data_IF_243443798912
#
_entry.id   IF_243443798912
#
_cell.length_a   1.000
_cell.length_b   1.000
_cell.length_c   1.000
_cell.angle_alpha   90.00
_cell.angle_beta   90.00
_cell.angle_gamma   90.00
#
_symmetry.space_group_name_H-M   'P 1'
#
loop_
_entity.id
_entity.type
_entity.pdbx_description
1 polymer ?
#
# COMPACT_ATOMS: atom_id res chain seq x y z
N UNK A 1 20.02 2.01 -3.70
CA UNK A 1 19.40 1.62 -4.57
C UNK A 1 17.74 2.00 -4.03
N UNK A 2 17.31 2.48 -4.79
CA UNK A 2 16.00 2.91 -4.75
C UNK A 2 14.72 1.78 -5.17
N UNK A 3 13.88 1.56 -4.36
CA UNK A 3 12.82 0.62 -4.29
C UNK A 3 11.94 0.94 -5.52
N UNK A 4 11.53 -0.07 -6.51
CA UNK A 4 10.55 -0.18 -7.51
C UNK A 4 9.41 -0.83 -7.17
N UNK A 5 8.64 -0.42 -8.42
CA UNK A 5 7.26 -0.87 -8.16
C UNK A 5 6.48 -1.93 -7.83
N UNK A 6 7.49 -2.39 -8.43
CA UNK A 6 7.61 -4.20 -8.53
C UNK A 6 7.39 -4.86 -7.29
N UNK A 7 8.79 -3.85 -6.77
CA UNK A 7 8.92 -4.38 -5.41
C UNK A 7 8.07 -4.27 -4.45
N UNK A 8 7.27 -3.12 -4.63
CA UNK A 8 6.66 -2.55 -3.74
C UNK A 8 5.65 -3.29 -3.36
N UNK A 9 4.76 -3.15 -4.35
CA UNK A 9 3.27 -3.71 -4.91
C UNK A 9 3.37 -5.22 -4.54
N UNK A 10 4.63 -6.02 -4.78
CA UNK A 10 4.67 -7.12 -4.19
C UNK A 10 4.47 -7.60 -2.76
N UNK A 11 5.40 -6.20 -2.09
CA UNK A 11 5.40 -6.24 -0.62
C UNK A 11 3.84 -5.96 0.47
N UNK A 12 3.07 -5.29 -0.47
CA UNK A 12 1.55 -5.12 -0.50
C UNK A 12 0.98 -6.57 -0.49
N UNK A 13 0.99 -7.03 -1.90
CA UNK A 13 0.16 -8.19 -1.46
C UNK A 13 1.03 -9.46 -0.98
N UNK A 14 2.17 -9.86 -0.71
CA UNK A 14 2.22 -10.70 0.95
C UNK A 14 1.77 -10.44 1.85
N UNK A 15 1.83 -8.92 2.38
CA UNK A 15 1.34 -8.91 3.48
C UNK A 15 -0.01 -8.99 3.85
N UNK A 16 -0.62 -8.70 3.33
CA UNK A 16 -2.13 -8.18 2.78
C UNK A 16 -2.92 -10.09 2.49
N UNK A 17 -2.57 -10.78 1.62
CA UNK A 17 -3.14 -11.93 0.53
C UNK A 17 -2.72 -13.52 1.87
N UNK A 18 -1.02 -12.94 2.16
CA UNK A 18 -0.18 -13.88 2.43
C UNK A 18 0.01 -14.23 3.87
N UNK A 19 -0.41 -12.85 4.61
CA UNK A 19 0.22 -12.44 6.17
C UNK A 19 1.68 -12.60 6.32
N UNK A 20 2.21 -12.39 5.49
CA UNK A 20 3.83 -12.05 5.45
C UNK A 20 4.17 -10.09 5.36
N UNK A 21 4.48 -10.16 6.25
CA UNK A 21 4.63 -8.56 6.61
C UNK A 21 6.33 -8.28 6.27
N UNK A 22 7.19 -9.65 6.29
CA UNK A 22 8.62 -9.29 6.25
C UNK A 22 8.79 -8.12 5.39
N UNK A 23 8.55 -8.33 3.86
CA UNK A 23 9.29 -7.39 2.66
C UNK A 23 8.32 -5.91 3.34
N UNK A 24 7.04 -6.03 3.30
CA UNK A 24 6.55 -4.78 3.84
C UNK A 24 7.39 -4.23 5.63
N UNK A 25 8.17 -4.87 5.92
CA UNK A 25 9.00 -4.22 7.08
C UNK A 25 10.32 -3.77 6.58
N UNK A 26 10.32 -4.79 5.51
CA UNK A 26 11.61 -3.66 5.11
C UNK A 26 12.01 -2.61 4.50
N UNK A 27 10.72 -2.26 3.52
CA UNK A 27 10.67 -1.53 2.27
C UNK A 27 9.96 -0.32 3.24
N UNK A 28 9.60 -0.38 3.69
CA UNK A 28 8.67 0.93 4.69
C UNK A 28 9.88 1.58 5.83
N UNK A 29 9.88 2.81 5.82
CA UNK A 29 10.54 3.23 6.76
C UNK A 29 10.07 3.47 8.10
N UNK A 30 10.95 3.54 9.11
CA UNK A 30 10.60 3.91 10.72
C UNK A 30 9.60 4.54 10.60
N UNK A 31 9.08 6.03 9.96
CA UNK A 31 8.84 6.86 9.73
C UNK A 31 7.30 7.22 9.21
N UNK A 32 7.27 6.00 8.61
CA UNK A 32 5.68 5.67 7.29
C UNK A 32 5.44 6.36 8.37
N UNK A 33 4.01 6.78 6.75
CA UNK A 33 2.51 6.93 7.31
C UNK A 33 1.77 6.32 6.33
N UNK A 34 0.92 5.87 6.73
CA UNK A 34 -0.31 5.39 5.17
C UNK A 34 -1.99 6.33 5.59
N UNK A 35 -1.99 7.34 4.61
CA UNK A 35 -2.61 8.25 4.66
C UNK A 35 -4.29 8.00 3.70
N UNK A 36 -5.14 8.32 4.49
CA UNK A 36 -6.14 8.86 3.36
C UNK A 36 -6.78 10.39 3.89
N UNK A 37 -6.48 11.36 3.29
CA UNK A 37 -6.59 12.48 3.72
C UNK A 37 -8.36 12.90 3.96
N UNK A 38 -9.28 12.42 3.03
CA UNK A 38 -10.68 12.40 2.19
C UNK A 38 -11.24 12.25 4.16
N UNK A 39 -10.97 10.87 4.35
CA UNK A 39 -11.38 10.21 5.51
C UNK A 39 -10.75 10.86 7.28
N UNK A 40 -9.80 11.73 6.77
CA UNK A 40 -9.04 11.72 7.74
C UNK A 40 -8.24 10.58 8.73
N UNK A 41 -7.86 9.40 7.84
CA UNK A 41 -7.47 8.19 8.68
C UNK A 41 -5.80 8.40 8.21
N UNK A 42 -5.19 8.07 9.49
CA UNK A 42 -3.96 8.12 9.25
C UNK A 42 -2.88 6.13 10.17
N UNK A 43 -2.45 5.32 9.53
CA UNK A 43 -1.53 4.79 10.36
C UNK A 43 -0.03 4.67 10.64
N UNK A 44 0.76 4.52 10.97
CA UNK A 44 2.11 4.36 11.00
C UNK A 44 2.12 3.19 10.94
N UNK A 45 3.99 2.88 10.64
CA UNK A 45 4.36 1.39 10.28
C UNK A 45 3.90 0.33 10.77
N UNK A 46 4.00 0.51 12.16
CA UNK A 46 3.74 -0.45 13.11
C UNK A 46 1.79 -0.64 12.89
N UNK A 47 1.05 -0.01 12.88
CA UNK A 47 -0.35 0.08 12.71
C UNK A 47 -0.54 -0.46 11.07
N UNK A 48 0.13 -0.09 10.06
CA UNK A 48 0.04 -0.82 8.94
C UNK A 48 0.40 -2.39 8.70
N UNK A 49 1.32 -2.67 9.49
CA UNK A 49 1.86 -4.21 9.68
C UNK A 49 0.68 -5.23 10.75
N UNK A 50 0.30 -4.17 11.26
CA UNK A 50 -0.97 -4.87 12.62
C UNK A 50 -2.07 -4.97 11.00
N UNK A 51 -2.63 -3.56 10.86
CA UNK A 51 -3.82 -4.15 9.88
C UNK A 51 -3.04 -5.38 8.79
N UNK A 52 -2.80 -5.26 7.91
CA UNK A 52 -2.29 -6.49 7.46
C UNK A 52 -2.46 -7.56 7.78
N UNK A 53 -1.90 -7.84 9.10
CA UNK A 53 -1.88 -8.93 9.43
C UNK A 53 -3.70 -9.87 9.97
N UNK A 54 -4.07 -8.49 9.90
CA UNK A 54 -5.55 -8.41 10.82
C UNK A 54 -6.45 -8.75 9.69
N UNK A 55 -6.60 -8.08 8.71
CA UNK A 55 -7.58 -8.03 7.46
C UNK A 55 -7.56 -8.76 7.02
N UNK A 56 -9.02 -8.95 6.30
CA UNK A 56 -9.66 -10.31 5.40
C UNK A 56 -9.91 -9.98 3.79
N UNK A 57 -8.94 -9.04 3.50
CA UNK A 57 -9.22 -8.23 2.52
C UNK A 57 -7.93 -8.80 1.41
N UNK A 58 -8.38 -8.48 0.20
CA UNK A 58 -7.09 -9.10 -0.51
C UNK A 58 -6.97 -7.97 -1.44
N UNK A 59 -5.63 -7.69 -1.73
CA UNK A 59 -5.24 -6.56 -2.75
C UNK A 59 -4.97 -7.10 -3.95
N UNK A 60 -5.04 -6.92 -5.26
CA UNK A 60 -5.22 -7.37 -6.34
C UNK A 60 -5.01 -6.44 -7.72
N UNK A 61 -4.57 -7.15 -8.88
CA UNK A 61 -4.14 -5.96 -10.07
C UNK A 61 -3.31 -4.79 -10.04
N UNK A 62 -2.54 -5.04 -9.26
CA UNK A 62 -1.37 -3.71 -9.17
C UNK A 62 -0.95 -3.77 -10.77
N UNK A 63 -1.23 -1.99 -11.07
CA UNK A 63 -0.54 -1.54 -11.93
C UNK A 63 -0.02 -0.17 -12.31
N UNK A 64 0.81 0.03 -12.56
CA UNK A 64 2.31 1.28 -12.52
C UNK A 64 1.78 2.53 -13.51
N UNK A 65 1.30 3.29 -12.81
CA UNK A 65 1.17 4.25 -13.31
C UNK A 65 2.31 5.35 -13.90
N UNK A 66 3.46 5.54 -12.92
CA UNK A 66 4.43 6.54 -12.47
C UNK A 66 5.30 6.39 -11.58
N UNK A 67 6.52 5.88 -12.28
CA UNK A 67 7.61 5.60 -10.79
C UNK A 67 9.06 6.30 -11.43
N UNK A 68 9.56 6.84 -10.33
CA UNK A 68 11.13 7.23 -10.22
C UNK A 68 11.73 7.23 -9.01
N UNK A 69 12.82 8.15 -8.83
CA UNK A 69 13.42 7.51 -7.67
C UNK A 69 13.12 8.23 -6.35
N UNK A 70 12.13 8.99 -6.59
CA UNK A 70 11.50 9.77 -5.46
C UNK A 70 10.30 9.42 -5.26
N UNK A 71 9.42 8.74 -6.41
CA UNK A 71 7.76 8.53 -6.01
C UNK A 71 7.20 7.11 -6.71
N UNK A 72 6.35 6.33 -6.49
CA UNK A 72 5.50 5.51 -7.06
C UNK A 72 4.30 5.69 -7.08
N UNK A 73 3.75 6.00 -8.13
CA UNK A 73 2.07 6.19 -8.41
C UNK A 73 1.59 4.62 -9.26
N UNK A 74 0.21 4.13 -8.84
CA UNK A 74 -0.39 2.91 -8.95
C UNK A 74 -1.28 2.85 -8.76
N UNK A 75 -2.01 2.03 -8.84
CA UNK A 75 -3.51 1.83 -8.77
C UNK A 75 -3.64 0.31 -8.54
N UNK A 76 -4.75 -0.21 -7.88
CA UNK A 76 -5.26 -1.83 -7.72
C UNK A 76 -6.36 -2.11 -7.47
N UNK A 77 -6.99 -3.20 -7.31
CA UNK A 77 -8.20 -3.53 -6.71
C UNK A 77 -8.25 -3.82 -5.53
N UNK A 78 -8.96 -3.54 -4.49
CA UNK A 78 -9.18 -4.42 -3.02
C UNK A 78 -10.35 -5.37 -3.41
N UNK A 79 -10.36 -6.46 -2.80
CA UNK A 79 -11.88 -7.38 -2.51
C UNK A 79 -12.00 -7.58 -1.20
N UNK A 80 -13.05 -7.62 -0.86
CA UNK A 80 -13.65 -7.47 0.78
C UNK A 80 -14.84 -8.45 0.58
N UNK A 81 -14.98 -9.08 1.88
CA UNK A 81 -15.75 -10.14 1.89
C UNK A 81 -16.95 -9.12 2.35
N UNK A 82 -18.41 -9.69 0.95
CA UNK A 82 -19.39 -9.35 1.63
C UNK A 82 -19.64 -7.77 1.04
N UNK A 83 -19.18 -6.85 0.19
CA UNK A 83 -19.22 -5.90 -0.50
C UNK A 83 -18.32 -5.60 -1.61
N UNK A 84 -19.03 -4.67 -2.54
CA UNK A 84 -18.52 -4.39 -3.53
C UNK A 84 -17.01 -4.37 -3.91
N UNK A 85 -16.44 -5.12 -4.96
CA UNK A 85 -15.20 -4.64 -5.17
C UNK A 85 -14.34 -2.93 -5.23
N UNK A 86 -13.75 -2.96 -4.92
CA UNK A 86 -12.65 -1.26 -4.92
C UNK A 86 -11.74 -1.06 -5.72
N UNK A 87 -11.45 0.39 -6.48
CA UNK A 87 -10.05 0.62 -6.73
C UNK A 87 -9.54 1.45 -6.22
N UNK A 88 -8.46 1.58 -6.06
CA UNK A 88 -7.73 2.20 -5.36
C UNK A 88 -6.55 2.75 -6.37
N UNK A 89 -5.98 4.37 -6.08
CA UNK A 89 -4.95 4.94 -6.73
C UNK A 89 -3.96 5.38 -5.40
N UNK A 90 -3.28 5.19 -5.67
CA UNK A 90 -2.03 5.99 -4.54
C UNK A 90 -0.55 6.37 -4.95
N UNK A 91 -0.09 6.95 -4.00
CA UNK A 91 1.02 7.75 -4.45
C UNK A 91 2.00 7.54 -3.06
N UNK A 92 2.61 6.91 -3.33
CA UNK A 92 3.81 6.31 -2.32
C UNK A 92 5.44 7.54 -2.80
N UNK A 93 5.85 7.84 -1.70
CA UNK A 93 7.11 8.64 -1.74
C UNK A 93 7.96 8.36 -0.75
N UNK A 94 9.22 7.65 -1.44
CA UNK A 94 10.81 7.41 -1.20
C UNK A 94 11.88 8.10 -0.63
N UNK A 95 12.21 7.84 0.08
CA UNK A 95 13.12 8.73 0.54
C UNK A 95 14.21 7.70 1.18
N UNK A 96 15.79 7.98 1.08
CA UNK A 96 16.69 7.38 1.71
C UNK A 96 16.44 5.60 1.15
N UNK A 97 16.14 5.44 -0.37
CA UNK A 97 15.25 3.66 -0.64
C UNK A 97 14.29 3.34 0.50
N UNK A 98 13.61 3.97 0.85
CA UNK A 98 12.78 3.92 1.61
C UNK A 98 11.45 4.04 1.52
N UNK A 99 10.25 4.15 2.00
CA UNK A 99 8.68 4.16 1.29
C UNK A 99 8.44 4.74 2.47
N UNK A 100 8.32 6.59 2.52
CA UNK A 100 8.11 7.26 4.15
C UNK A 100 6.58 7.61 3.90
N UNK A 101 5.87 7.67 2.99
CA UNK A 101 4.77 7.87 2.69
C UNK A 101 3.41 7.13 1.96
N UNK A 102 2.01 6.65 2.21
CA UNK A 102 1.99 6.34 1.16
C UNK A 102 0.42 6.99 1.31
N UNK A 103 -0.31 7.78 0.14
CA UNK A 103 -1.69 8.52 0.44
C UNK A 103 -2.29 7.04 -0.67
N UNK A 104 -3.75 7.20 -0.51
CA UNK A 104 -4.21 6.23 -1.39
C UNK A 104 -5.88 7.29 -1.57
N UNK A 105 -6.86 7.26 -2.28
CA UNK A 105 -8.08 7.36 -2.13
C UNK A 105 -9.09 5.81 -2.89
N UNK A 106 -9.70 5.93 -2.26
CA UNK A 106 -10.56 4.13 -2.44
C UNK A 106 -11.75 4.71 -2.94
N UNK A 107 -12.12 4.02 -4.44
CA UNK A 107 -13.53 4.02 -5.19
C UNK A 107 -14.57 2.70 -5.18
N UNK A 108 -15.24 2.63 -4.59
CA UNK A 108 -16.34 1.35 -4.52
C UNK A 108 -17.13 0.92 -5.78
N UNK A 109 -17.17 0.04 -6.31
CA UNK A 109 -17.60 -0.31 -7.70
C UNK A 109 -18.94 -0.22 -7.56
N UNK A 110 -19.74 0.16 -8.66
CA UNK A 110 -21.50 0.01 -8.69
C UNK A 110 -21.60 -1.31 -9.30
#
# INVERSE_FOLDING_TARGET
MSINFKTYSDSWMKAINDKNTNSMSDVLSYDFVWVNDRFNWKLDKQGTIDWCNDTNFKAVDFSCCYENDEVLVGTHNVIEPNTSDSSVIFIAKIKDGKIVSHQYLREFQR
#
